data_IF_777775153651
#
_entry.id   IF_777775153651
#
_cell.length_a   1.000
_cell.length_b   1.000
_cell.length_c   1.000
_cell.angle_alpha   90.00
_cell.angle_beta   90.00
_cell.angle_gamma   90.00
#
_symmetry.space_group_name_H-M   'P 1'
#
loop_
_entity.id
_entity.type
_entity.pdbx_description
1 polymer ?
#
# COMPACT_ATOMS: atom_id res chain seq x y z
N UNK A 1 -18.17 -38.94 -6.93
CA UNK A 1 -17.24 -38.79 -8.22
C UNK A 1 -17.64 -37.70 -8.70
N UNK A 2 -16.91 -36.66 -8.73
CA UNK A 2 -17.17 -35.23 -9.08
C UNK A 2 -16.23 -35.31 -10.14
N UNK A 3 -16.51 -34.78 -11.52
CA UNK A 3 -16.38 -33.36 -11.63
C UNK A 3 -16.94 -32.49 -12.12
N UNK A 4 -17.22 -31.60 -11.15
CA UNK A 4 -17.82 -30.10 -11.43
C UNK A 4 -17.36 -29.11 -12.56
N UNK A 5 -18.13 -28.81 -13.30
CA UNK A 5 -17.54 -27.48 -14.37
C UNK A 5 -17.26 -26.62 -13.51
N UNK A 6 -17.02 -26.21 -12.84
CA UNK A 6 -16.16 -24.88 -12.61
C UNK A 6 -16.02 -23.89 -13.81
N UNK A 7 -17.24 -22.95 -13.89
CA UNK A 7 -17.03 -21.71 -15.08
C UNK A 7 -16.40 -20.66 -14.46
N UNK A 8 -15.66 -20.04 -14.93
CA UNK A 8 -14.94 -19.21 -14.35
C UNK A 8 -15.58 -17.76 -14.34
N UNK A 9 -15.90 -17.63 -12.50
CA UNK A 9 -16.52 -16.48 -13.09
C UNK A 9 -16.05 -14.80 -12.49
N UNK A 10 -15.24 -14.37 -13.82
CA UNK A 10 -14.74 -12.24 -13.62
C UNK A 10 -14.25 -12.41 -12.34
N UNK A 11 -12.99 -12.73 -12.02
CA UNK A 11 -12.09 -11.55 -11.23
C UNK A 11 -11.82 -10.37 -11.98
N UNK A 12 -11.87 -9.25 -11.69
CA UNK A 12 -11.64 -8.56 -12.38
C UNK A 12 -10.05 -8.36 -12.49
N UNK A 13 -9.60 -7.80 -13.98
CA UNK A 13 -8.58 -8.65 -14.64
C UNK A 13 -7.17 -7.46 -13.65
N UNK A 14 -6.03 -8.32 -13.70
CA UNK A 14 -4.89 -7.16 -13.22
C UNK A 14 -4.79 -5.98 -14.20
N UNK A 15 -5.93 -6.38 -15.56
CA UNK A 15 -5.34 -4.75 -16.54
C UNK A 15 -6.46 -3.94 -16.04
N UNK A 16 -7.52 -3.93 -15.38
CA UNK A 16 -8.35 -3.29 -14.90
C UNK A 16 -8.11 -2.47 -13.30
N UNK A 17 -7.12 -3.66 -12.63
CA UNK A 17 -6.64 -2.86 -11.29
C UNK A 17 -5.63 -1.99 -11.73
N UNK A 18 -4.34 -2.27 -12.36
CA UNK A 18 -3.76 -1.42 -13.54
C UNK A 18 -4.36 0.01 -13.77
N UNK A 19 -5.07 -0.45 -14.53
CA UNK A 19 -5.52 0.67 -15.31
C UNK A 19 -6.42 1.74 -14.15
N UNK A 20 -6.89 1.03 -13.23
CA UNK A 20 -7.80 2.38 -12.06
C UNK A 20 -7.28 2.53 -11.25
N UNK A 21 -5.46 2.07 -10.82
CA UNK A 21 -4.21 2.73 -10.71
C UNK A 21 -3.78 3.79 -11.18
N UNK A 22 -3.65 3.37 -12.49
CA UNK A 22 -3.25 4.42 -13.85
C UNK A 22 -4.14 5.17 -14.25
N UNK A 23 -5.20 5.39 -13.81
CA UNK A 23 -6.75 6.01 -14.24
C UNK A 23 -6.92 7.15 -12.95
N UNK A 24 -6.67 6.57 -11.27
CA UNK A 24 -6.29 7.27 -10.80
C UNK A 24 -5.13 8.18 -10.01
N UNK A 25 -4.01 7.64 -10.66
CA UNK A 25 -2.81 8.39 -10.80
C UNK A 25 -2.98 9.70 -11.73
N UNK A 26 -3.44 9.43 -13.45
CA UNK A 26 -3.55 10.44 -13.94
C UNK A 26 -4.23 11.77 -13.57
N UNK A 27 -5.30 11.02 -13.25
CA UNK A 27 -6.47 12.07 -12.28
C UNK A 27 -6.01 13.76 -11.50
N UNK A 28 -5.43 12.53 -10.37
CA UNK A 28 -4.36 13.33 -9.36
C UNK A 28 -3.30 13.91 -9.45
N UNK A 29 -2.47 13.11 -10.30
CA UNK A 29 -1.03 13.31 -10.80
C UNK A 29 -1.52 14.93 -11.51
N UNK A 30 -2.19 14.91 -12.50
CA UNK A 30 -2.59 16.10 -13.22
C UNK A 30 -3.19 17.67 -12.89
N UNK A 31 -3.69 16.88 -11.52
CA UNK A 31 -3.93 18.27 -11.05
C UNK A 31 -3.38 18.46 -9.30
N UNK A 32 -2.56 17.42 -8.68
CA UNK A 32 -1.47 18.23 -7.91
C UNK A 32 0.36 18.37 -8.18
N UNK A 33 0.49 17.93 -9.61
CA UNK A 33 1.73 18.22 -10.31
C UNK A 33 1.61 19.89 -10.19
N UNK A 34 0.57 20.41 -10.41
CA UNK A 34 1.21 21.70 -10.69
C UNK A 34 1.17 22.94 -8.91
N UNK A 35 0.60 22.26 -7.92
CA UNK A 35 0.54 22.58 -6.85
C UNK A 35 1.46 22.90 -5.24
N UNK A 36 2.31 21.86 -5.81
CA UNK A 36 3.71 21.46 -5.12
C UNK A 36 4.64 21.33 -6.06
N UNK A 37 5.82 22.30 -5.11
CA UNK A 37 7.01 22.48 -5.90
C UNK A 37 7.97 21.24 -5.36
N UNK A 38 7.68 20.81 -4.24
CA UNK A 38 8.24 19.55 -3.71
C UNK A 38 7.50 18.51 -2.96
N UNK A 39 8.18 17.25 -2.42
CA UNK A 39 7.25 16.04 -1.35
C UNK A 39 7.28 17.15 0.20
N UNK A 40 8.01 18.06 0.32
CA UNK A 40 8.37 18.89 1.73
C UNK A 40 6.99 19.51 1.94
N UNK A 41 6.71 20.43 1.10
CA UNK A 41 5.27 21.32 0.43
C UNK A 41 4.50 20.04 0.58
N UNK A 42 4.46 19.09 0.09
CA UNK A 42 3.31 18.36 -0.05
C UNK A 42 2.63 17.48 1.40
N UNK A 43 3.84 17.32 2.47
CA UNK A 43 3.67 16.91 3.58
C UNK A 43 3.05 18.00 4.31
N UNK A 44 3.91 19.08 4.67
CA UNK A 44 3.17 20.63 5.09
C UNK A 44 1.89 21.06 5.27
N UNK A 45 1.48 20.94 3.39
CA UNK A 45 0.00 20.68 3.20
C UNK A 45 -1.16 19.55 4.05
N UNK A 46 -0.52 18.49 3.93
CA UNK A 46 -1.25 17.40 3.68
C UNK A 46 -0.52 16.63 5.13
N UNK A 47 -0.46 16.86 6.28
CA UNK A 47 0.09 16.43 7.34
C UNK A 47 -1.03 15.31 7.81
N UNK A 48 -2.00 15.54 7.91
CA UNK A 48 -3.02 14.58 8.73
C UNK A 48 -3.37 13.25 7.87
N UNK A 49 -2.82 13.55 6.14
CA UNK A 49 -2.77 12.11 5.03
C UNK A 49 -1.77 10.92 5.32
N UNK A 50 -0.50 12.35 5.80
CA UNK A 50 0.95 11.80 5.83
C UNK A 50 1.56 10.65 6.90
N UNK A 51 1.29 9.56 6.94
CA UNK A 51 1.45 8.77 8.29
C UNK A 51 3.02 8.35 8.28
N UNK A 52 3.62 8.38 7.24
CA UNK A 52 4.78 8.22 6.90
C UNK A 52 5.75 9.04 6.21
N UNK A 53 6.95 9.55 6.77
CA UNK A 53 7.95 10.18 6.22
C UNK A 53 9.30 9.87 5.63
N UNK A 54 10.42 9.62 5.06
CA UNK A 54 11.79 9.63 5.14
C UNK A 54 12.38 10.41 4.33
N UNK A 55 13.61 10.99 4.11
CA UNK A 55 13.71 11.77 2.93
C UNK A 55 15.12 11.04 2.48
N UNK A 56 15.36 11.30 1.51
CA UNK A 56 17.10 10.79 1.21
C UNK A 56 17.88 12.11 1.69
N UNK A 57 19.30 11.12 1.73
CA UNK A 57 20.78 11.75 2.57
C UNK A 57 20.21 12.54 3.91
N UNK A 58 19.10 11.28 4.89
CA UNK A 58 18.78 12.24 5.78
C UNK A 58 18.47 10.26 6.88
N UNK A 59 19.09 10.33 7.97
CA UNK A 59 19.04 8.85 8.70
C UNK A 59 17.70 8.84 9.73
N UNK A 60 16.80 9.78 9.71
CA UNK A 60 15.61 10.15 10.65
C UNK A 60 14.01 9.55 9.71
N UNK A 61 13.14 9.58 10.61
CA UNK A 61 11.71 9.67 9.89
C UNK A 61 11.47 11.39 10.20
N UNK A 62 10.83 11.55 9.40
CA UNK A 62 10.29 12.72 9.37
C UNK A 62 8.80 12.84 9.83
N UNK A 63 7.98 11.66 9.68
CA UNK A 63 6.60 11.53 10.12
C UNK A 63 6.87 10.22 10.46
N UNK A 64 6.49 9.00 11.55
CA UNK A 64 6.51 9.89 12.91
C UNK A 64 8.08 10.23 13.29
N UNK A 65 8.06 11.32 14.05
CA UNK A 65 9.76 12.07 14.62
C UNK A 65 9.91 11.22 15.51
N UNK A 66 9.07 10.76 16.67
CA UNK A 66 9.55 10.14 17.54
C UNK A 66 9.87 8.34 17.35
N UNK A 67 9.90 7.89 15.90
CA UNK A 67 10.09 6.75 15.76
C UNK A 67 11.54 6.40 14.95
N UNK A 68 12.25 5.25 15.38
CA UNK A 68 13.42 4.84 14.96
C UNK A 68 13.43 4.79 13.74
N UNK A 69 14.06 4.94 12.80
CA UNK A 69 14.31 5.41 11.52
C UNK A 69 15.19 3.58 11.02
N UNK A 70 14.51 2.54 10.56
CA UNK A 70 15.65 1.32 10.22
C UNK A 70 15.67 1.65 8.71
N UNK A 71 15.51 2.48 7.80
CA UNK A 71 16.20 2.85 6.50
C UNK A 71 17.37 3.48 6.48
N UNK A 72 18.01 2.94 5.43
CA UNK A 72 19.34 3.40 4.77
C UNK A 72 19.59 5.04 4.34
N UNK A 73 20.46 5.62 4.93
CA UNK A 73 20.36 7.49 4.51
C UNK A 73 20.02 7.97 2.93
N UNK A 74 19.56 7.13 2.11
CA UNK A 74 19.69 7.45 0.76
C UNK A 74 18.21 6.68 0.68
N UNK A 75 17.25 5.88 1.47
CA UNK A 75 15.89 5.40 0.96
C UNK A 75 15.62 6.80 1.11
N UNK A 76 13.96 6.41 0.50
CA UNK A 76 13.20 7.64 0.42
C UNK A 76 11.30 6.05 0.83
N UNK A 77 10.77 7.39 1.25
CA UNK A 77 9.31 6.21 2.01
C UNK A 77 8.81 8.03 2.11
N UNK A 78 7.57 7.50 1.48
CA UNK A 78 6.04 8.61 1.54
C UNK A 78 5.05 7.64 2.22
N UNK A 79 4.30 7.40 2.72
CA UNK A 79 3.32 6.75 3.34
C UNK A 79 2.18 7.62 3.04
N UNK A 80 0.74 7.29 2.47
CA UNK A 80 -0.24 8.14 2.55
C UNK A 80 -1.25 7.40 2.85
N UNK A 81 -2.17 8.08 3.70
CA UNK A 81 -3.77 7.42 4.05
C UNK A 81 -4.75 8.81 4.43
N UNK A 82 -5.92 8.73 4.04
CA UNK A 82 -6.59 9.80 4.52
C UNK A 82 -7.74 9.07 5.21
N UNK A 83 -7.89 10.07 6.03
CA UNK A 83 -9.38 9.34 7.15
C UNK A 83 -10.68 8.64 6.57
N UNK A 84 -10.83 9.00 5.55
CA UNK A 84 -12.20 7.92 4.74
C UNK A 84 -11.20 6.99 4.57
N UNK A 85 -9.75 6.31 3.58
CA UNK A 85 -9.36 5.39 3.45
C UNK A 85 -9.04 4.60 5.03
N UNK A 86 -8.57 5.48 6.21
CA UNK A 86 -8.58 4.89 7.29
C UNK A 86 -10.29 3.85 7.83
N UNK A 87 -10.89 4.85 7.97
CA UNK A 87 -12.26 4.07 7.73
C UNK A 87 -12.78 3.07 7.01
N UNK A 88 -12.25 3.02 5.87
CA UNK A 88 -12.45 2.25 4.67
C UNK A 88 -11.62 0.77 5.22
N UNK A 89 -10.65 0.93 5.27
CA UNK A 89 -9.67 0.20 5.68
C UNK A 89 -10.36 -0.73 7.38
N UNK A 90 -10.16 -0.06 8.43
CA UNK A 90 -11.38 -0.28 9.46
C UNK A 90 -12.65 -1.48 9.01
N UNK A 91 -13.26 -0.88 7.90
CA UNK A 91 -14.92 -1.65 7.72
C UNK A 91 -14.16 -2.83 7.19
N UNK A 92 -13.17 -2.64 6.10
CA UNK A 92 -13.39 -4.05 4.82
C UNK A 92 -12.29 -4.91 4.86
N UNK A 93 -11.55 -4.44 5.61
CA UNK A 93 -9.61 -5.31 5.79
C UNK A 93 -9.47 -6.37 6.65
N UNK A 94 -11.08 -6.80 7.27
CA UNK A 94 -10.54 -8.14 7.74
C UNK A 94 -11.13 -9.08 6.80
N UNK A 95 -11.94 -8.69 5.73
CA UNK A 95 -11.79 -9.57 4.58
C UNK A 95 -11.17 -10.21 3.84
N UNK A 96 -10.96 -9.36 2.90
CA UNK A 96 -10.05 -9.40 1.75
C UNK A 96 -8.72 -8.19 1.55
N UNK A 97 -7.37 -8.19 1.73
CA UNK A 97 -6.54 -7.24 1.91
C UNK A 97 -5.82 -7.56 0.52
N UNK A 98 -5.47 -6.77 -0.55
CA UNK A 98 -4.34 -6.75 -1.65
C UNK A 98 -3.07 -5.84 -1.44
N UNK A 99 -2.24 -5.88 -1.44
CA UNK A 99 -0.96 -5.44 -2.20
C UNK A 99 -0.44 -6.02 -3.04
N UNK A 100 -0.65 -4.87 -3.72
CA UNK A 100 0.21 -4.39 -5.27
C UNK A 100 1.16 -3.41 -5.50
N UNK A 101 2.12 -4.01 -5.99
CA UNK A 101 3.37 -3.15 -6.69
C UNK A 101 3.69 -2.85 -7.37
N UNK A 102 3.43 -1.49 -7.96
CA UNK A 102 3.54 -0.74 -9.82
C UNK A 102 4.93 -1.06 -10.31
N UNK A 103 5.79 -1.94 -10.71
CA UNK A 103 7.20 -1.90 -11.43
C UNK A 103 6.65 -0.51 -12.68
N UNK A 104 7.80 0.00 -12.96
CA UNK A 104 8.15 0.75 -13.97
C UNK A 104 7.17 2.12 -14.27
N UNK A 105 6.80 2.50 -13.60
CA UNK A 105 5.70 3.37 -13.86
C UNK A 105 6.49 4.83 -13.94
N UNK A 106 7.60 5.49 -13.91
CA UNK A 106 8.54 6.33 -13.80
C UNK A 106 9.76 6.71 -13.80
N UNK A 107 10.36 7.49 -14.74
CA UNK A 107 12.06 7.74 -15.09
C UNK A 107 13.01 7.29 -14.31
N UNK A 108 12.27 7.46 -12.58
CA UNK A 108 12.95 7.67 -11.70
C UNK A 108 13.32 6.41 -10.71
N UNK A 109 12.84 5.16 -11.39
CA UNK A 109 12.66 4.05 -10.43
C UNK A 109 12.24 3.68 -9.35
N UNK A 110 11.37 5.09 -8.67
CA UNK A 110 10.64 5.11 -7.83
C UNK A 110 9.25 3.77 -7.53
N UNK A 111 9.06 2.74 -6.45
CA UNK A 111 8.20 2.04 -6.50
C UNK A 111 6.59 2.65 -5.86
N UNK A 112 5.78 2.72 -6.67
CA UNK A 112 4.26 2.49 -5.46
C UNK A 112 3.54 1.26 -5.48
N UNK A 113 3.73 1.20 -3.87
CA UNK A 113 2.76 -0.08 -3.34
C UNK A 113 1.85 0.78 -2.98
N UNK A 114 0.59 -0.47 -2.81
CA UNK A 114 -1.06 0.31 -2.94
C UNK A 114 -1.37 -0.96 -2.25
N UNK A 115 -1.94 -0.63 -1.00
CA UNK A 115 -2.94 -1.18 0.31
C UNK A 115 -4.40 -1.15 -0.87
N UNK A 116 -4.76 -2.17 -1.24
CA UNK A 116 -6.21 -2.76 -1.83
C UNK A 116 -7.42 -3.50 -0.54
N UNK A 117 -8.90 -2.75 -0.10
CA UNK A 117 -9.92 -3.88 0.07
C UNK A 117 -10.62 -4.21 -1.05
N UNK A 118 -11.22 -5.09 -0.73
CA UNK A 118 -12.18 -5.35 -1.58
C UNK A 118 -14.03 -5.56 -0.76
N UNK A 119 -14.81 -4.47 -1.64
CA UNK A 119 -15.87 -3.74 -1.34
C UNK A 119 -16.96 -5.40 -1.45
N UNK A 120 -18.15 -4.80 -0.85
CA UNK A 120 -19.34 -6.01 -0.81
C UNK A 120 -19.95 -6.03 -2.71
N UNK A 121 -19.55 -5.76 -3.83
CA UNK A 121 -19.48 -5.20 -4.88
C UNK A 121 -18.46 -6.18 -5.80
N UNK A 122 -17.41 -6.52 -4.92
CA UNK A 122 -15.89 -6.89 -5.10
C UNK A 122 -15.10 -5.83 -6.16
N UNK A 123 -15.69 -4.74 -5.42
CA UNK A 123 -14.33 -3.42 -6.05
C UNK A 123 -13.06 -3.26 -5.06
N UNK A 124 -12.00 -2.90 -5.79
CA UNK A 124 -10.84 -2.57 -5.12
C UNK A 124 -10.94 -1.35 -5.02
N UNK A 125 -11.06 -1.02 -3.41
CA UNK A 125 -10.69 0.56 -3.13
C UNK A 125 -9.14 0.50 -2.17
N UNK A 126 -8.67 1.46 -2.67
CA UNK A 126 -7.48 1.81 -2.50
C UNK A 126 -7.42 2.75 -1.13
N UNK A 127 -6.58 1.93 0.03
CA UNK A 127 -6.89 2.80 1.06
C UNK A 127 -4.99 2.95 1.57
N UNK A 128 -3.89 2.62 1.25
CA UNK A 128 -2.66 3.41 1.13
C UNK A 128 -2.41 3.23 0.42
N UNK A 129 -1.02 4.47 0.36
CA UNK A 129 -0.35 4.01 -0.43
C UNK A 129 1.64 4.40 0.14
N UNK A 130 2.39 3.57 -0.91
CA UNK A 130 3.82 3.78 -0.32
C UNK A 130 4.18 4.08 -1.20
N UNK A 131 4.97 5.35 -1.57
CA UNK A 131 6.09 5.36 -3.01
C UNK A 131 7.39 5.66 -1.76
N UNK A 132 8.17 5.00 -2.47
CA UNK A 132 9.28 4.89 -2.10
C UNK A 132 10.36 4.13 -3.82
N UNK A 133 11.82 4.54 -3.35
CA UNK A 133 13.17 3.74 -3.87
C UNK A 133 13.48 2.65 -3.48
N UNK A 134 13.39 2.08 -2.57
CA UNK A 134 13.53 0.88 -2.31
C UNK A 134 12.59 -0.31 -1.91
N UNK A 135 12.00 -1.42 -2.28
CA UNK A 135 11.12 -2.33 -1.95
C UNK A 135 11.72 -3.67 -1.33
N UNK A 136 12.40 -3.09 0.09
CA UNK A 136 12.60 -4.66 0.84
C UNK A 136 12.11 -4.71 1.70
N UNK A 137 12.13 -5.63 2.63
CA UNK A 137 11.31 -6.01 3.40
C UNK A 137 10.99 -5.51 4.13
N UNK A 138 12.42 -4.60 5.16
CA UNK A 138 12.25 -3.83 6.27
C UNK A 138 11.64 -2.18 5.65
N UNK A 139 11.45 -1.91 4.63
CA UNK A 139 10.68 -0.64 4.03
C UNK A 139 9.33 -1.43 4.07
N UNK A 140 9.01 -2.26 3.72
CA UNK A 140 7.89 -2.62 3.59
C UNK A 140 6.97 -2.89 5.32
N UNK A 141 7.96 -3.57 6.30
CA UNK A 141 7.20 -3.76 7.57
C UNK A 141 7.45 -2.54 8.33
N UNK A 142 8.33 -1.22 7.83
CA UNK A 142 8.34 -0.10 8.75
C UNK A 142 6.76 0.60 8.45
N UNK A 143 6.88 0.32 6.51
CA UNK A 143 5.43 1.67 6.13
C UNK A 143 4.19 0.45 6.91
N UNK A 144 4.16 -0.81 6.74
CA UNK A 144 2.66 -1.61 7.48
C UNK A 144 2.68 -1.54 8.87
N UNK A 145 3.65 -1.87 9.58
CA UNK A 145 3.76 -1.42 11.19
C UNK A 145 3.37 0.29 11.58
N UNK A 146 3.29 1.43 11.10
CA UNK A 146 2.67 2.50 11.32
C UNK A 146 1.61 2.44 10.40
N UNK A 147 1.32 1.23 9.63
CA UNK A 147 -0.69 1.41 9.42
C UNK A 147 -0.96 0.76 10.33
N UNK A 148 -0.03 -0.30 11.19
CA UNK A 148 -0.99 -1.12 12.18
C UNK A 148 -1.33 -0.05 13.17
N UNK A 149 -0.47 0.99 13.47
CA UNK A 149 -0.60 1.99 14.32
C UNK A 149 -2.02 2.89 13.90
N UNK A 150 -1.89 3.15 12.89
CA UNK A 150 -3.60 3.76 12.55
C UNK A 150 -4.58 3.12 12.37
N UNK A 151 -4.57 1.73 11.88
CA UNK A 151 -5.80 1.11 12.07
C UNK A 151 -5.90 0.34 13.02
N UNK A 152 -5.10 -0.38 13.95
CA UNK A 152 -5.16 -1.22 15.21
C UNK A 152 -4.76 -2.69 14.36
N UNK A 153 -5.99 -3.61 14.99
CA UNK A 153 -5.35 -5.16 14.55
C UNK A 153 -6.23 -5.26 13.70
N UNK A 154 -5.81 -6.18 12.51
CA UNK A 154 -6.51 -6.60 11.27
C UNK A 154 -6.20 -8.21 11.06
N UNK A 155 -7.30 -8.63 10.95
CA UNK A 155 -7.32 -10.60 10.23
C UNK A 155 -8.13 -10.30 9.34
N UNK A 156 -7.22 -10.31 8.40
CA UNK A 156 -7.84 -10.40 6.99
C UNK A 156 -7.71 -12.21 6.56
N UNK A 157 -9.15 -12.48 6.11
CA UNK A 157 -9.66 -13.95 5.87
C UNK A 157 -8.70 -14.71 4.49
N UNK A 158 -7.99 -13.54 3.77
CA UNK A 158 -7.54 -13.79 2.47
C UNK A 158 -6.46 -12.75 2.23
N UNK A 159 -5.23 -12.80 2.05
CA UNK A 159 -4.18 -11.86 2.18
C UNK A 159 -3.75 -12.10 0.36
N UNK A 160 -3.91 -10.93 -0.51
CA UNK A 160 -3.54 -11.27 -2.14
C UNK A 160 -2.15 -10.32 -2.53
N UNK A 161 -0.96 -10.62 -2.32
CA UNK A 161 0.34 -10.05 -2.74
C UNK A 161 0.79 -10.08 -4.35
N UNK A 162 1.33 -9.38 -4.53
CA UNK A 162 2.76 -9.76 -5.37
C UNK A 162 3.18 -10.86 -5.36
N UNK A 163 4.27 -11.39 -6.42
CA UNK A 163 4.86 -12.87 -6.22
C UNK A 163 6.04 -12.93 -5.25
N UNK A 164 6.71 -11.59 -5.05
CA UNK A 164 7.69 -11.56 -4.16
C UNK A 164 7.28 -11.60 -2.70
N UNK A 165 8.10 -12.31 -2.29
CA UNK A 165 7.90 -13.29 -0.62
C UNK A 165 7.68 -11.97 0.38
N UNK A 166 8.43 -11.22 0.13
CA UNK A 166 8.26 -9.53 1.50
C UNK A 166 7.44 -8.68 1.42
N UNK A 167 6.08 -9.21 0.26
CA UNK A 167 4.94 -8.34 1.00
C UNK A 167 4.07 -9.30 1.45
N UNK A 168 3.95 -10.69 1.74
CA UNK A 168 3.33 -11.58 2.28
C UNK A 168 4.22 -11.71 3.75
N UNK A 169 5.24 -11.76 4.15
CA UNK A 169 5.84 -12.17 5.02
C UNK A 169 6.11 -10.65 5.95
N UNK A 170 6.50 -9.70 5.13
CA UNK A 170 6.31 -8.32 6.43
C UNK A 170 4.50 -8.08 6.54
N UNK A 171 3.16 -8.33 5.94
CA UNK A 171 2.01 -8.37 6.16
C UNK A 171 2.20 -9.38 7.17
N UNK A 172 2.00 -10.46 7.50
CA UNK A 172 1.92 -11.45 8.22
C UNK A 172 2.76 -11.49 9.39
N UNK A 173 3.87 -11.05 9.59
CA UNK A 173 4.89 -10.62 10.79
C UNK A 173 4.34 -9.30 11.55
N UNK A 174 4.02 -8.38 10.78
CA UNK A 174 4.03 -7.19 11.29
C UNK A 174 1.95 -6.85 11.88
N UNK A 175 0.91 -7.58 10.80
CA UNK A 175 -0.01 -7.88 11.63
C UNK A 175 -0.38 -8.89 12.52
N UNK A 176 0.33 -9.60 12.97
CA UNK A 176 0.77 -10.71 13.93
C UNK A 176 -0.35 -12.02 13.70
N UNK A 177 -0.48 -12.75 12.14
CA UNK A 177 -1.26 -13.08 11.66
C UNK A 177 -0.72 -15.17 11.64
N UNK A 178 -2.03 -15.39 12.79
CA UNK A 178 -2.13 -16.78 12.93
C UNK A 178 -2.15 -17.83 11.60
N UNK A 179 -3.01 -18.03 10.95
CA UNK A 179 -3.43 -18.57 9.42
C UNK A 179 -4.58 -17.18 8.69
N UNK A 180 -4.07 -16.58 7.25
CA UNK A 180 -4.53 -16.20 6.57
C UNK A 180 -4.38 -16.54 4.97
N UNK A 181 -4.91 -16.91 4.36
CA UNK A 181 -4.90 -18.11 3.46
C UNK A 181 -4.38 -16.85 2.20
N UNK A 182 -3.11 -17.15 1.40
CA UNK A 182 -2.18 -16.39 0.77
C UNK A 182 -2.95 -16.83 -0.74
N UNK A 183 -3.01 -15.41 -1.36
CA UNK A 183 -3.57 -15.88 -3.02
C UNK A 183 -2.47 -14.84 -3.74
N UNK A 184 -1.87 -15.26 -4.67
CA UNK A 184 -0.78 -14.32 -5.69
C UNK A 184 -1.26 -13.66 -6.40
N UNK A 185 -0.75 -12.47 -6.96
CA UNK A 185 -1.30 -11.55 -8.20
C UNK A 185 -0.61 -12.48 -9.29
N UNK A 186 -1.12 -13.04 -10.46
CA UNK A 186 -0.76 -13.23 -11.65
C UNK A 186 -0.18 -12.83 -12.06
#
# INVERSE_FOLDING_TARGET
MFPANLERQQLTTKQDIKEHCQFFWHRQSRKTFRRYLSVDAYVLENESSVFLYKKQGEDRLYHPKDEVCPLEKDDFAIGIMTEFQLGMLKKLGNHIICLDATHGMNAYDFKLITVLVIDEYREGIPVAWLLCNRETYTALSLFLSLLRHQVGSLNPSVIVTDKAPQYHSAFVDVFQLNCSKKLLCN
#
